data_IF_224874902853
#
_entry.id   IF_224874902853
#
_cell.length_a   1.000
_cell.length_b   1.000
_cell.length_c   1.000
_cell.angle_alpha   90.00
_cell.angle_beta   90.00
_cell.angle_gamma   90.00
#
_symmetry.space_group_name_H-M   'P 1'
#
loop_
_entity.id
_entity.type
_entity.pdbx_description
1 polymer ?
#
# COMPACT_ATOMS: atom_id res chain seq x y z
N UNK A 1 32.30 13.28 1.03
CA UNK A 1 32.65 11.72 0.97
C UNK A 1 31.00 11.54 0.96
N UNK A 2 30.54 10.26 -0.29
CA UNK A 2 28.97 9.74 0.07
C UNK A 2 29.33 9.11 0.74
N UNK A 3 27.96 8.81 1.73
CA UNK A 3 27.83 8.02 2.07
C UNK A 3 27.44 6.44 1.22
N UNK A 4 28.23 5.81 1.66
CA UNK A 4 27.36 4.33 0.89
C UNK A 4 25.95 4.24 1.14
N UNK A 5 24.60 3.68 0.16
CA UNK A 5 23.80 3.59 0.75
C UNK A 5 23.61 2.62 1.42
N UNK A 6 23.28 2.12 2.37
CA UNK A 6 22.94 1.41 3.73
C UNK A 6 21.95 0.43 2.81
N UNK A 7 22.79 -0.85 2.83
CA UNK A 7 22.39 -1.93 2.13
C UNK A 7 20.55 -2.26 3.17
N UNK A 8 19.64 -2.86 2.18
CA UNK A 8 18.30 -2.81 2.97
C UNK A 8 18.29 -3.67 3.71
N UNK A 9 18.18 -2.56 5.21
CA UNK A 9 17.80 -3.01 6.31
C UNK A 9 16.78 -4.08 6.77
N UNK A 10 17.11 -5.19 7.51
CA UNK A 10 15.94 -5.84 7.76
C UNK A 10 15.51 -5.83 9.00
N UNK A 11 14.02 -5.50 8.34
CA UNK A 11 13.37 -5.04 9.41
C UNK A 11 12.28 -6.23 9.86
N UNK A 12 12.10 -6.50 11.13
CA UNK A 12 11.22 -7.93 11.50
C UNK A 12 9.72 -6.81 11.19
N UNK A 13 9.05 -7.91 10.77
CA UNK A 13 7.68 -8.01 10.18
C UNK A 13 7.40 -6.61 9.01
N UNK A 14 8.54 -6.61 8.34
CA UNK A 14 8.35 -5.24 6.49
C UNK A 14 7.47 -6.36 5.79
N UNK A 15 7.21 -7.39 6.27
CA UNK A 15 6.08 -8.04 4.87
C UNK A 15 4.77 -7.81 5.45
N UNK A 16 4.37 -7.56 6.51
CA UNK A 16 3.10 -7.05 7.00
C UNK A 16 2.48 -5.61 5.98
N UNK A 17 3.77 -4.67 6.07
CA UNK A 17 3.61 -3.16 5.17
C UNK A 17 3.20 -3.58 3.69
N UNK A 18 4.88 -4.31 3.39
CA UNK A 18 4.63 -4.30 1.83
C UNK A 18 3.35 -4.94 1.74
N UNK A 19 2.74 -5.77 1.97
CA UNK A 19 1.39 -6.68 1.88
C UNK A 19 0.29 -6.04 2.20
N UNK A 20 0.04 -5.22 2.96
CA UNK A 20 -0.98 -4.22 2.72
C UNK A 20 -0.80 -3.00 2.02
N UNK A 21 0.15 -2.54 1.49
CA UNK A 21 0.41 -1.79 0.27
C UNK A 21 0.37 -2.87 -0.86
N UNK A 22 0.41 -3.72 -0.87
CA UNK A 22 -0.01 -5.10 -2.29
C UNK A 22 -1.58 -5.08 -2.42
N UNK A 23 -2.13 -5.36 -1.17
CA UNK A 23 -3.61 -5.24 -1.45
C UNK A 23 -4.35 -4.06 -1.88
N UNK A 24 -3.57 -2.98 -1.06
CA UNK A 24 -3.74 -1.57 -1.66
C UNK A 24 -4.62 -0.84 -2.96
N UNK A 25 -3.23 -1.95 -3.55
CA UNK A 25 -3.09 -1.78 -5.21
C UNK A 25 -3.55 -2.28 -5.90
N UNK A 26 -3.33 -3.85 -5.22
CA UNK A 26 -4.46 -4.69 -6.71
C UNK A 26 -5.52 -4.03 -7.07
N UNK A 27 -6.30 -3.49 -6.24
CA UNK A 27 -7.55 -3.28 -6.72
C UNK A 27 -7.47 -1.82 -7.46
N UNK A 28 -6.00 -1.07 -8.01
CA UNK A 28 -5.96 0.13 -9.03
C UNK A 28 -5.61 -0.46 -10.05
N UNK A 29 -5.78 0.54 -11.50
CA UNK A 29 -5.17 -0.17 -12.76
C UNK A 29 -3.71 0.74 -12.94
N UNK A 30 -3.84 2.06 -12.41
CA UNK A 30 -3.12 3.12 -12.32
C UNK A 30 -2.23 2.67 -10.71
N UNK A 31 -0.51 2.92 -10.84
CA UNK A 31 0.22 3.25 -9.56
C UNK A 31 -0.01 4.41 -9.14
N UNK A 32 0.13 4.16 -7.90
CA UNK A 32 -0.16 5.28 -7.04
C UNK A 32 0.83 6.53 -6.77
N UNK A 33 1.77 6.20 -7.41
CA UNK A 33 3.09 7.17 -8.28
C UNK A 33 2.44 8.18 -8.80
N UNK A 34 1.85 7.87 -9.90
CA UNK A 34 0.84 8.52 -10.75
C UNK A 34 -0.54 9.54 -10.43
N UNK A 35 -0.54 9.52 -9.22
CA UNK A 35 -1.72 10.09 -8.70
C UNK A 35 -1.26 11.85 -8.52
N UNK A 36 -2.21 12.53 -8.75
CA UNK A 36 -1.37 14.07 -8.94
C UNK A 36 -1.74 14.95 -7.57
N UNK A 37 -3.05 14.01 -7.23
CA UNK A 37 -3.61 14.64 -5.78
C UNK A 37 -3.79 13.59 -4.24
N UNK A 38 -2.81 14.20 -3.25
CA UNK A 38 -2.87 12.59 -2.04
C UNK A 38 -4.40 13.02 -1.77
N UNK A 39 -5.29 13.12 -2.33
CA UNK A 39 -6.83 12.70 -1.55
C UNK A 39 -7.23 11.21 -2.43
N UNK A 40 -6.64 11.50 -3.80
CA UNK A 40 -7.31 9.94 -4.45
C UNK A 40 -6.17 9.32 -3.28
N UNK A 41 -4.73 9.13 -3.21
CA UNK A 41 -4.50 8.05 -2.54
C UNK A 41 -4.99 7.42 -1.63
N UNK A 42 -5.47 8.71 -0.79
CA UNK A 42 -6.69 8.52 0.70
C UNK A 42 -7.72 7.66 0.35
N UNK A 43 -8.17 8.14 -0.33
CA UNK A 43 -9.49 7.57 -1.02
C UNK A 43 -9.21 5.85 -1.25
N UNK A 44 -8.51 5.71 -2.13
CA UNK A 44 -8.32 4.48 -2.23
C UNK A 44 -7.79 3.17 -1.39
N UNK A 45 -6.89 3.82 -0.62
CA UNK A 45 -6.50 3.82 0.85
C UNK A 45 -8.06 2.98 1.68
N UNK A 46 -8.63 3.90 2.19
CA UNK A 46 -10.61 3.68 2.62
C UNK A 46 -11.21 2.63 1.86
N UNK A 47 -10.87 3.30 0.50
CA UNK A 47 -11.80 2.21 -0.52
C UNK A 47 -11.49 0.83 -0.60
N UNK A 48 -10.19 0.22 -0.32
CA UNK A 48 -9.71 -1.06 -0.17
C UNK A 48 -9.88 -1.42 0.86
N UNK A 49 -9.98 -0.72 2.15
CA UNK A 49 -10.57 -1.42 3.65
C UNK A 49 -11.33 -1.62 3.35
N UNK A 50 -12.93 -0.88 3.12
CA UNK A 50 -14.31 -1.11 3.05
C UNK A 50 -14.22 -2.01 2.31
N UNK A 51 -13.76 -2.11 1.06
CA UNK A 51 -13.93 -3.43 0.43
C UNK A 51 -13.61 -5.07 1.15
N UNK A 52 -12.67 -5.16 1.84
CA UNK A 52 -11.74 -5.94 2.71
C UNK A 52 -12.97 -6.16 3.83
N UNK A 53 -13.35 -5.28 4.18
CA UNK A 53 -14.62 -5.68 5.66
C UNK A 53 -15.94 -5.71 4.54
N UNK A 54 -16.68 -5.58 3.75
CA UNK A 54 -17.69 -6.18 2.81
C UNK A 54 -17.35 -7.29 2.45
N UNK A 55 -16.26 -7.84 2.23
CA UNK A 55 -16.21 -9.40 1.67
C UNK A 55 -16.00 -10.44 2.87
N UNK A 56 -15.91 -10.04 4.35
CA UNK A 56 -15.43 -10.49 5.54
C UNK A 56 -17.21 -10.44 5.95
N UNK A 57 -18.23 -9.74 5.62
CA UNK A 57 -19.58 -9.67 5.94
C UNK A 57 -20.54 -10.61 4.61
N UNK A 58 -19.67 -10.97 4.04
CA UNK A 58 -20.63 -11.43 2.88
C UNK A 58 -20.15 -12.99 2.45
N UNK A 59 -19.03 -13.85 3.82
CA UNK A 59 -18.57 -14.79 3.22
C UNK A 59 -18.81 -15.13 4.83
#
# INVERSE_FOLDING_TARGET
>A
MQAEPKGRVVLAKRWVIERSHAWNERARRLIMHHDRSMCVSEAWTWFTAARNLLRKLTT
#
